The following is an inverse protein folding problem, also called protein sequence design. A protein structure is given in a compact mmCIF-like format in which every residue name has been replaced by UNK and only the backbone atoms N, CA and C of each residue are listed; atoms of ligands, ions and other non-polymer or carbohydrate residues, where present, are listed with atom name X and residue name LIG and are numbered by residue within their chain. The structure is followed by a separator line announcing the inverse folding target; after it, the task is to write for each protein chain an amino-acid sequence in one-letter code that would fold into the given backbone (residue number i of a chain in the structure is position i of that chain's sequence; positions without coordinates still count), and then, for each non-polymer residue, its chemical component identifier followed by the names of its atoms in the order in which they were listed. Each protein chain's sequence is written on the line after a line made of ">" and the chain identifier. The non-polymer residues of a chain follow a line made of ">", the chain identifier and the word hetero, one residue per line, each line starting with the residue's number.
data_IF_438554572075
#
_entry.id   IF_438554572075
#
_cell.length_a   1.000
_cell.length_b   1.000
_cell.length_c   1.000
_cell.angle_alpha   90.00
_cell.angle_beta   90.00
_cell.angle_gamma   90.00
#
_symmetry.space_group_name_H-M   'P 1'
#
loop_
_entity.id
_entity.type
_entity.pdbx_description
1 polymer ?
#
# COMPACT_ATOMS: atom_id res chain seq x y z
N UNK A 1 18.61 -18.43 3.49
CA UNK A 1 18.03 -17.60 2.14
C UNK A 1 17.09 -16.24 2.36
N UNK A 2 17.55 -15.04 1.93
CA UNK A 2 17.38 -13.69 2.53
C UNK A 2 15.96 -13.83 1.91
N UNK A 3 15.05 -13.63 2.99
CA UNK A 3 13.70 -13.23 3.06
C UNK A 3 13.49 -12.11 2.35
N UNK A 4 14.08 -10.81 2.23
CA UNK A 4 14.21 -9.36 2.28
C UNK A 4 14.16 -9.62 0.64
N UNK A 5 14.66 -10.49 0.01
CA UNK A 5 14.73 -10.93 -1.31
C UNK A 5 13.19 -11.18 -2.27
N UNK A 6 12.30 -11.40 -1.07
CA UNK A 6 10.84 -11.88 -1.80
C UNK A 6 9.76 -11.20 -1.60
N UNK A 7 10.30 -9.92 -1.00
CA UNK A 7 9.49 -8.59 -1.06
C UNK A 7 9.59 -8.07 -2.67
N UNK A 8 10.78 -8.81 -3.81
CA UNK A 8 10.16 -8.71 -5.35
C UNK A 8 8.64 -8.92 -5.97
N UNK A 9 8.02 -10.10 -5.13
CA UNK A 9 7.26 -10.47 -5.45
C UNK A 9 5.97 -9.68 -5.79
N UNK A 10 6.03 -8.54 -5.01
CA UNK A 10 4.60 -7.28 -5.23
C UNK A 10 5.69 -6.42 -6.25
N UNK A 11 6.41 -6.33 -6.83
CA UNK A 11 6.91 -5.49 -8.02
C UNK A 11 5.95 -6.25 -9.45
N UNK A 12 5.52 -5.13 -9.63
CA UNK A 12 4.60 -5.01 -10.73
C UNK A 12 3.46 -5.14 -10.98
N UNK A 13 3.24 -5.52 -9.77
CA UNK A 13 1.30 -6.05 -8.83
C UNK A 13 0.74 -4.10 -8.94
N UNK A 14 -0.45 -4.32 -9.23
CA UNK A 14 -1.04 -2.79 -8.88
C UNK A 14 -2.20 -3.52 -8.35
N UNK A 15 -2.75 -2.78 -6.77
CA UNK A 15 -3.56 -3.34 -5.61
C UNK A 15 -4.51 -2.25 -5.87
N UNK A 16 -5.63 -2.26 -5.75
CA UNK A 16 -6.95 -0.82 -4.85
C UNK A 16 -7.86 -1.74 -3.63
N UNK A 17 -6.77 -0.37 -2.72
CA UNK A 17 -7.40 -0.49 -1.30
C UNK A 17 -8.34 0.30 -1.07
N UNK A 18 -9.19 -0.21 -0.25
CA UNK A 18 -10.45 0.51 -0.13
C UNK A 18 -10.47 0.33 1.52
N UNK A 19 -10.33 1.58 2.19
CA UNK A 19 -10.04 1.78 3.50
C UNK A 19 -11.25 1.67 4.36
N UNK A 20 -11.11 1.00 5.36
CA UNK A 20 -12.67 0.62 6.26
C UNK A 20 -12.24 1.80 7.64
N UNK A 21 -10.95 1.93 7.73
CA UNK A 21 -10.68 2.55 9.17
C UNK A 21 -9.66 3.90 9.42
N UNK A 22 -9.31 5.13 9.80
CA UNK A 22 -8.45 5.55 9.75
C UNK A 22 -8.56 6.94 8.76
N UNK A 23 -7.78 7.60 8.61
CA UNK A 23 -7.88 9.24 8.19
C UNK A 23 -8.86 9.51 6.74
N UNK A 24 -8.51 8.13 6.06
CA UNK A 24 -9.20 8.19 4.60
C UNK A 24 -10.31 6.87 4.30
N UNK A 25 -10.92 6.31 5.78
CA UNK A 25 -11.66 5.69 5.48
C UNK A 25 -12.97 6.45 4.33
N UNK A 26 -13.31 5.00 3.82
CA UNK A 26 -14.40 4.94 2.74
C UNK A 26 -13.66 5.41 1.50
N UNK A 27 -12.24 6.20 1.58
CA UNK A 27 -11.53 6.36 0.23
C UNK A 27 -11.18 4.82 -0.59
N UNK A 28 -11.07 4.82 -1.63
CA UNK A 28 -10.49 4.06 -2.80
C UNK A 28 -9.29 4.19 -3.28
N UNK A 29 -7.95 4.09 -3.00
CA UNK A 29 -7.09 3.79 -3.42
C UNK A 29 -6.02 3.07 -4.17
N UNK A 30 -5.76 3.18 -5.64
CA UNK A 30 -4.48 1.98 -6.55
C UNK A 30 -3.39 2.45 -5.72
N UNK A 31 -2.46 1.48 -6.08
CA UNK A 31 -0.89 1.67 -5.81
C UNK A 31 -0.64 0.53 -6.49
N UNK A 32 0.53 1.44 -7.35
CA UNK A 32 0.98 0.60 -8.30
C UNK A 32 2.66 0.44 -7.86
N UNK A 33 2.86 -0.72 -7.69
CA UNK A 33 4.21 -1.27 -7.33
C UNK A 33 5.36 -1.72 -8.40
N UNK A 34 5.94 -0.33 -8.89
CA UNK A 34 6.98 -0.32 -9.87
C UNK A 34 7.95 -1.11 -9.75
N UNK A 35 8.44 -1.76 -11.82
CA UNK A 35 9.90 -2.42 -11.02
C UNK A 35 11.16 -1.65 -10.34
N UNK A 36 10.84 -0.08 -10.81
CA UNK A 36 11.93 0.66 -10.16
C UNK A 36 12.29 0.80 -8.68
N UNK A 37 11.20 0.65 -7.68
CA UNK A 37 11.12 0.33 -6.67
C UNK A 37 10.49 1.45 -5.87
N UNK A 38 9.62 2.10 -6.70
CA UNK A 38 8.73 3.12 -6.88
C UNK A 38 7.58 2.50 -6.41
N UNK A 39 6.49 3.14 -5.73
CA UNK A 39 5.26 2.87 -5.98
C UNK A 39 4.35 4.45 -5.99
N UNK A 40 3.63 4.25 -7.22
CA UNK A 40 2.65 5.00 -7.98
C UNK A 40 0.97 5.44 -7.20
N UNK A 41 0.39 5.99 -6.67
CA UNK A 41 -0.54 5.94 -5.84
C UNK A 41 -1.91 6.97 -6.40
N UNK A 42 -2.85 6.62 -6.74
CA UNK A 42 -3.89 7.43 -7.16
C UNK A 42 -5.09 7.30 -6.38
N UNK A 43 -6.24 8.20 -6.40
CA UNK A 43 -7.44 7.82 -6.32
C UNK A 43 -8.09 7.07 -6.64
N UNK A 44 -9.10 6.11 -6.81
CA UNK A 44 -10.04 5.23 -7.59
C UNK A 44 -11.13 5.44 -7.05
N UNK A 45 -12.19 5.04 -8.75
CA UNK A 45 -13.64 5.51 -7.60
C UNK A 45 -14.17 3.72 -7.34
N UNK A 46 -15.64 3.42 -7.14
CA UNK A 46 -15.79 2.36 -6.74
C UNK A 46 -15.66 1.07 -7.86
N UNK A 47 -15.89 2.31 -9.36
CA UNK A 47 -15.76 0.64 -10.55
C UNK A 47 -14.07 0.70 -10.79
N UNK A 48 -13.75 1.54 -10.44
CA UNK A 48 -12.26 1.21 -10.35
C UNK A 48 -11.35 2.13 -11.25
N UNK A 49 -12.02 3.24 -11.93
CA UNK A 49 -11.24 4.25 -12.23
C UNK A 49 -10.57 4.75 -11.70
N UNK A 50 -9.33 4.96 -11.41
CA UNK A 50 -8.48 6.12 -11.05
C UNK A 50 -8.31 7.11 -11.85
N UNK A 51 -8.05 8.00 -11.28
CA UNK A 51 -7.58 9.65 -11.65
C UNK A 51 -6.04 9.69 -11.83
N UNK A 52 -5.34 11.15 -11.77
CA UNK A 52 -4.38 11.31 -12.09
C UNK A 52 -3.37 10.24 -11.18
N UNK A 53 -2.47 10.25 -10.89
CA UNK A 53 -1.05 9.92 -9.89
C UNK A 53 -1.21 10.92 -9.00
N UNK A 54 -1.20 10.94 -7.67
CA UNK A 54 -0.87 11.66 -7.10
C UNK A 54 0.51 11.61 -6.72
N UNK A 55 1.35 10.45 -6.33
CA UNK A 55 2.83 10.65 -6.17
C UNK A 55 3.41 9.84 -6.55
N UNK A 56 4.48 9.50 -6.33
CA UNK A 56 5.47 8.00 -6.73
C UNK A 56 6.24 7.88 -5.98
N UNK A 57 6.60 7.62 -4.60
CA UNK A 57 8.09 8.05 -3.74
C UNK A 57 8.46 6.51 -4.02
N UNK A 58 9.77 6.32 -3.34
CA UNK A 58 10.36 4.85 -3.21
C UNK A 58 9.51 4.37 -1.82
N UNK A 59 9.85 3.07 -2.26
CA UNK A 59 9.07 2.32 -1.04
C UNK A 59 10.10 0.93 -0.73
N UNK A 60 9.74 0.45 0.57
CA UNK A 60 9.95 -0.60 0.92
C UNK A 60 9.53 -1.74 1.47
N UNK A 61 9.69 -2.86 1.41
CA UNK A 61 9.34 -4.42 1.50
C UNK A 61 10.03 -5.20 1.83
N UNK A 62 9.24 -5.89 2.65
CA UNK A 62 9.60 -7.04 3.47
C UNK A 62 8.59 -8.00 3.64
N UNK A 63 9.06 -10.02 3.14
CA UNK A 63 8.04 -10.54 3.59
C UNK A 63 7.94 -10.77 5.16
N UNK A 64 6.90 -10.59 5.36
CA UNK A 64 6.56 -11.03 6.56
C UNK A 64 6.12 -12.57 7.05
N UNK A 65 5.55 -13.47 6.20
CA UNK A 65 5.40 -14.83 6.25
C UNK A 65 4.76 -14.94 4.49
N UNK A 66 4.92 -15.78 3.96
CA UNK A 66 4.08 -16.56 2.99
C UNK A 66 2.98 -15.81 2.61
N UNK A 67 3.10 -15.36 1.78
CA UNK A 67 1.80 -13.89 0.43
C UNK A 67 1.57 -12.73 1.51
N UNK A 68 2.40 -12.71 2.77
CA UNK A 68 2.47 -11.37 3.48
C UNK A 68 3.70 -10.28 3.35
N UNK A 69 3.13 -9.35 3.38
CA UNK A 69 4.26 -8.00 3.48
C UNK A 69 4.14 -7.09 3.93
N UNK A 70 5.14 -6.63 4.64
CA UNK A 70 5.20 -5.26 5.34
C UNK A 70 5.89 -4.26 4.09
N UNK A 71 4.67 -3.21 4.02
CA UNK A 71 5.02 -2.13 3.00
C UNK A 71 5.08 -0.71 3.69
N UNK A 72 5.80 0.00 3.04
CA UNK A 72 6.38 1.22 4.00
C UNK A 72 6.82 2.25 3.00
N UNK A 73 6.14 3.64 2.93
CA UNK A 73 6.75 4.85 2.10
C UNK A 73 6.21 5.80 3.09
N UNK A 74 7.26 6.92 2.74
CA UNK A 74 6.92 8.45 3.26
C UNK A 74 6.69 9.20 1.79
N UNK A 75 5.09 9.47 2.37
CA UNK A 75 4.34 10.32 1.74
C UNK A 75 4.73 12.06 1.26
N UNK A 76 4.48 12.44 0.37
CA UNK A 76 4.73 14.19 0.34
C UNK A 76 4.07 14.83 1.15
N UNK A 77 3.04 14.31 2.06
CA UNK A 77 2.51 15.01 2.98
C UNK A 77 2.89 15.01 4.07
N UNK A 78 4.05 14.48 4.13
CA UNK A 78 4.85 13.77 5.70
C UNK A 78 4.57 12.95 6.24
N UNK A 79 3.38 11.98 6.31
CA UNK A 79 2.96 10.87 6.53
C UNK A 79 3.81 10.04 6.19
N UNK A 80 3.90 8.55 7.06
CA UNK A 80 4.61 7.56 6.41
C UNK A 80 3.95 6.53 6.43
N UNK A 81 2.91 5.94 5.41
CA UNK A 81 2.32 4.61 5.52
C UNK A 81 3.44 3.21 6.03
N UNK A 82 2.50 2.87 6.49
CA UNK A 82 3.49 1.50 6.83
C UNK A 82 2.50 0.33 7.11
N UNK A 83 1.82 -0.13 6.21
CA UNK A 83 0.87 -1.68 6.21
C UNK A 83 1.29 -2.81 6.14
N UNK A 84 0.49 -3.92 6.52
CA UNK A 84 0.58 -5.30 5.92
C UNK A 84 -0.65 -5.45 4.96
N UNK A 85 0.04 -6.15 4.10
CA UNK A 85 -0.47 -6.28 2.74
C UNK A 85 -0.91 -8.22 2.53
N UNK A 86 -1.74 -8.82 3.09
CA UNK A 86 -1.92 -10.09 3.07
C UNK A 86 -2.74 -10.56 1.95
N UNK A 87 -1.96 -10.97 1.22
CA UNK A 87 -2.42 -11.29 -0.06
C UNK A 87 -3.38 -12.69 0.01
N UNK A 88 -3.18 -13.33 1.12
CA UNK A 88 -4.22 -14.53 1.13
C UNK A 88 -5.29 -14.16 1.17
N UNK A 89 -5.61 -13.35 2.67
CA UNK A 89 -7.29 -13.06 2.97
C UNK A 89 -7.82 -11.55 2.36
N UNK A 90 -7.05 -10.83 1.27
CA UNK A 90 -6.99 -9.30 0.80
C UNK A 90 -6.89 -8.42 1.67
N UNK A 91 -6.53 -8.11 3.21
CA UNK A 91 -6.66 -7.49 4.02
C UNK A 91 -5.36 -6.60 4.19
N UNK A 92 -5.75 -5.28 4.74
CA UNK A 92 -4.43 -4.57 4.92
C UNK A 92 -4.89 -4.20 6.27
N UNK A 93 -3.65 -3.65 6.90
CA UNK A 93 -3.73 -3.32 8.15
C UNK A 93 -2.24 -2.69 8.57
N UNK A 94 -2.18 -1.33 9.14
CA UNK A 94 -1.00 -0.80 9.53
C UNK A 94 -1.21 0.88 10.11
N UNK A 95 -0.74 1.32 9.90
CA UNK A 95 -0.78 2.33 10.36
C UNK A 95 -0.63 3.93 9.32
N UNK A 96 -0.82 4.90 9.45
CA UNK A 96 -0.20 6.28 8.95
C UNK A 96 0.37 7.09 9.92
N UNK A 97 1.08 7.32 10.07
CA UNK A 97 2.32 8.20 11.39
C UNK A 97 2.74 9.32 10.36
N UNK A 98 2.90 10.46 11.29
CA UNK A 98 4.05 11.35 11.15
C UNK A 98 4.70 11.55 12.46
N UNK A 99 5.48 12.84 12.56
CA UNK A 99 6.53 13.29 13.65
C UNK A 99 5.68 13.90 14.53
N UNK A 100 4.03 13.96 14.29
CA UNK A 100 2.90 14.30 15.73
C UNK A 100 2.17 13.56 15.84
N UNK A 101 1.65 12.58 15.16
CA UNK A 101 0.99 11.63 15.58
C UNK A 101 0.42 10.53 14.55
N UNK A 102 -0.27 9.42 15.24
CA UNK A 102 0.30 8.36 14.30
C UNK A 102 -1.69 8.06 14.13
N UNK A 103 -2.11 7.25 12.75
CA UNK A 103 -3.55 6.42 13.19
C UNK A 103 -3.81 5.07 12.56
N UNK A 104 -3.96 4.40 12.68
CA UNK A 104 -4.33 3.01 12.82
C UNK A 104 -5.55 2.75 11.53
N UNK A 105 -4.69 2.19 10.48
CA UNK A 105 -5.71 2.32 8.94
C UNK A 105 -5.80 1.00 9.05
N UNK A 106 -6.71 -0.06 7.92
CA UNK A 106 -7.23 -1.16 8.16
C UNK A 106 -8.35 -0.73 7.02
N UNK A 107 -8.01 -1.86 6.09
CA UNK A 107 -9.09 -2.20 5.00
C UNK A 107 -9.27 -3.50 4.17
N UNK A 108 -9.49 -3.39 3.13
CA UNK A 108 -9.34 -4.69 2.14
C UNK A 108 -8.72 -4.05 0.36
N UNK A 109 -8.24 -4.89 0.02
CA UNK A 109 -8.11 -4.95 -1.63
C UNK A 109 -8.12 -5.87 -2.37
N UNK A 110 -8.15 -5.55 -3.90
CA UNK A 110 -7.45 -6.27 -4.36
C UNK A 110 -6.68 -6.20 -5.47
N UNK A 111 -6.30 -7.14 -6.05
CA UNK A 111 -5.05 -7.54 -6.77
C UNK A 111 -5.68 -6.87 -8.71
N UNK A 112 -5.36 -6.32 -9.29
CA UNK A 112 -5.63 -5.14 -10.37
C UNK A 112 -4.90 -6.47 -11.80
N UNK A 113 -3.52 -6.38 -10.86
CA UNK A 113 -2.61 -6.45 -11.98
C UNK A 113 -0.93 -7.41 -11.90
#
# INVERSE_FOLDING_TARGET
>A
MDHTDRAEAIRGKTVRLTWTEGPTRGATHEHVFHQDGTVEWRDADAAGKGGAAKERPPYAAVEVADGVYAVSYLAASGYTLTVVLNFRDRKVVGFASSAKDWHPVRGRFEVVS
#
